data_IF_426570628802
#
_entry.id   IF_426570628802
#
_cell.length_a   1.000
_cell.length_b   1.000
_cell.length_c   1.000
_cell.angle_alpha   90.00
_cell.angle_beta   90.00
_cell.angle_gamma   90.00
#
_symmetry.space_group_name_H-M   'P 1'
#
loop_
_entity.id
_entity.type
_entity.pdbx_description
1 polymer ?
#
# COMPACT_ATOMS: atom_id res chain seq x y z
N UNK A 1 18.97 26.33 -62.01
CA UNK A 1 17.34 25.61 -62.20
C UNK A 1 17.07 24.74 -60.77
N UNK A 2 15.81 24.52 -60.90
CA UNK A 2 15.13 25.54 -59.29
C UNK A 2 14.54 24.73 -58.22
N UNK A 3 14.74 25.17 -57.40
CA UNK A 3 14.25 24.49 -55.61
C UNK A 3 12.68 24.41 -55.98
N UNK A 4 12.07 23.28 -55.14
CA UNK A 4 10.61 22.70 -55.28
C UNK A 4 10.72 22.82 -53.54
N UNK A 5 10.53 23.78 -53.03
CA UNK A 5 9.76 24.07 -51.69
C UNK A 5 8.44 23.37 -51.50
N UNK A 6 8.16 22.25 -51.03
CA UNK A 6 6.90 21.62 -50.59
C UNK A 6 6.83 21.88 -49.12
N UNK A 7 6.26 23.33 -48.54
CA UNK A 7 5.53 23.39 -47.14
C UNK A 7 4.35 22.64 -46.36
N UNK A 8 5.23 21.94 -45.37
CA UNK A 8 4.26 21.02 -44.73
C UNK A 8 3.63 21.67 -43.49
N UNK A 9 2.26 21.90 -43.62
CA UNK A 9 2.11 22.90 -42.65
C UNK A 9 1.99 21.82 -40.76
N UNK A 10 2.37 22.65 -39.73
CA UNK A 10 1.94 21.68 -38.59
C UNK A 10 0.67 21.49 -38.39
N UNK A 11 0.27 20.19 -37.95
CA UNK A 11 -1.05 19.51 -37.28
C UNK A 11 -0.72 19.93 -36.03
N UNK A 12 -2.11 21.24 -35.63
CA UNK A 12 -2.71 21.26 -34.15
C UNK A 12 -2.83 20.05 -33.64
N UNK A 13 -3.21 19.33 -33.03
CA UNK A 13 -3.81 18.72 -31.98
C UNK A 13 -4.76 19.44 -31.12
N UNK A 14 -5.34 19.26 -30.41
CA UNK A 14 -6.44 19.75 -29.33
C UNK A 14 -6.44 19.31 -28.41
N UNK A 15 -6.36 19.22 -27.20
CA UNK A 15 -7.08 18.12 -26.61
C UNK A 15 -8.74 18.58 -25.94
N UNK A 16 -9.39 17.35 -26.39
CA UNK A 16 -10.87 17.23 -25.98
C UNK A 16 -11.26 17.93 -24.15
N UNK A 17 -11.69 18.78 -24.17
CA UNK A 17 -12.81 18.88 -22.96
C UNK A 17 -13.96 20.35 -23.15
N UNK A 18 -14.86 19.53 -22.75
CA UNK A 18 -16.17 19.97 -23.81
C UNK A 18 -17.34 21.22 -23.18
N UNK A 19 -16.14 22.30 -22.59
CA UNK A 19 -16.71 23.54 -22.49
C UNK A 19 -15.80 24.55 -23.13
N UNK A 20 -14.97 24.76 -23.51
CA UNK A 20 -14.00 25.62 -24.30
C UNK A 20 -13.87 25.54 -25.38
N UNK A 21 -14.84 24.24 -26.12
CA UNK A 21 -14.92 24.29 -27.54
C UNK A 21 -15.76 25.64 -28.23
N UNK A 22 -16.78 25.75 -27.91
CA UNK A 22 -17.62 26.85 -27.45
C UNK A 22 -17.52 28.25 -28.27
N UNK A 23 -16.29 28.42 -27.03
CA UNK A 23 -15.78 29.96 -26.75
C UNK A 23 -14.92 30.10 -28.24
N UNK A 24 -13.97 29.01 -28.55
CA UNK A 24 -12.82 29.02 -29.55
C UNK A 24 -13.60 29.11 -31.17
N UNK A 25 -15.04 28.20 -30.82
CA UNK A 25 -15.58 28.61 -32.27
C UNK A 25 -16.23 30.29 -32.44
N UNK A 26 -16.59 30.72 -31.44
CA UNK A 26 -17.10 32.36 -31.67
C UNK A 26 -16.17 32.75 -32.10
N UNK A 27 -14.84 32.95 -31.61
CA UNK A 27 -13.70 33.75 -31.93
C UNK A 27 -13.19 33.42 -33.40
N UNK A 28 -13.31 31.94 -33.90
CA UNK A 28 -12.60 31.89 -34.81
C UNK A 28 -13.68 32.63 -36.22
N UNK A 29 -14.68 32.40 -35.70
CA UNK A 29 -16.18 33.43 -36.96
C UNK A 29 -16.19 34.13 -36.31
N UNK A 30 -15.74 35.39 -35.74
CA UNK A 30 -15.55 36.77 -35.51
C UNK A 30 -14.16 37.44 -36.64
N UNK A 31 -13.61 36.67 -37.18
CA UNK A 31 -12.62 37.03 -38.09
C UNK A 31 -12.60 37.13 -39.77
N UNK A 32 -14.32 36.45 -39.80
CA UNK A 32 -14.55 35.94 -41.06
C UNK A 32 -16.43 36.81 -41.44
N UNK A 33 -16.52 37.86 -40.65
CA UNK A 33 -17.67 38.48 -40.68
C UNK A 33 -17.88 39.79 -40.82
N UNK A 34 -16.67 40.38 -41.65
CA UNK A 34 -16.84 41.79 -42.26
C UNK A 34 -17.96 42.22 -42.99
N UNK A 35 -18.45 41.60 -43.59
CA UNK A 35 -19.23 41.93 -44.67
C UNK A 35 -20.75 41.11 -44.58
N UNK A 36 -21.68 40.95 -43.90
CA UNK A 36 -22.42 40.31 -43.45
C UNK A 36 -23.97 41.12 -43.15
N UNK A 37 -25.35 41.12 -43.68
CA UNK A 37 -25.79 42.24 -43.64
C UNK A 37 -26.36 41.97 -41.80
N UNK A 38 -26.83 42.88 -41.36
CA UNK A 38 -27.21 42.74 -39.87
C UNK A 38 -28.69 41.66 -40.12
N UNK A 39 -29.93 41.43 -40.56
CA UNK A 39 -30.85 40.80 -41.06
C UNK A 39 -30.24 39.27 -41.19
N UNK A 40 -29.18 38.56 -41.54
CA UNK A 40 -28.48 37.47 -41.16
C UNK A 40 -28.08 37.07 -40.12
N UNK A 41 -27.55 37.99 -39.06
CA UNK A 41 -26.90 37.79 -38.09
C UNK A 41 -28.20 37.78 -36.54
N UNK A 42 -29.41 38.54 -37.16
CA UNK A 42 -30.73 37.71 -36.24
C UNK A 42 -31.00 37.13 -36.66
N UNK A 43 -31.40 36.37 -37.85
CA UNK A 43 -31.56 35.04 -38.41
C UNK A 43 -31.04 34.10 -37.34
N UNK A 44 -29.51 34.25 -37.54
CA UNK A 44 -28.88 33.03 -36.63
C UNK A 44 -28.87 32.86 -35.50
N UNK A 45 -29.08 34.22 -34.72
CA UNK A 45 -28.98 33.88 -33.46
C UNK A 45 -30.64 33.70 -32.98
N UNK A 46 -31.47 33.82 -33.76
CA UNK A 46 -32.65 32.80 -33.37
C UNK A 46 -32.97 31.66 -33.60
N UNK A 47 -32.07 31.19 -34.51
CA UNK A 47 -31.95 29.82 -35.04
C UNK A 47 -31.03 28.96 -33.58
N UNK A 48 -30.30 29.59 -32.72
CA UNK A 48 -29.40 29.30 -31.87
C UNK A 48 -29.69 29.24 -30.54
N UNK A 49 -31.26 29.74 -30.57
CA UNK A 49 -32.02 29.57 -29.17
C UNK A 49 -33.08 28.68 -29.08
N UNK A 50 -33.08 27.62 -30.04
CA UNK A 50 -34.29 26.66 -30.24
C UNK A 50 -33.31 25.28 -29.98
N UNK A 51 -33.95 25.06 -28.31
CA UNK A 51 -33.68 23.97 -27.89
C UNK A 51 -33.50 22.63 -28.42
N UNK A 52 -31.93 22.28 -28.49
CA UNK A 52 -31.91 21.04 -29.20
C UNK A 52 -32.85 19.81 -28.34
N UNK A 53 -33.40 19.16 -29.56
CA UNK A 53 -34.30 17.85 -29.03
C UNK A 53 -33.27 16.81 -27.96
N UNK A 54 -33.90 17.13 -27.06
CA UNK A 54 -33.08 15.99 -25.96
C UNK A 54 -32.95 14.88 -26.87
N UNK A 55 -31.59 14.31 -27.18
CA UNK A 55 -31.17 13.67 -28.15
C UNK A 55 -31.20 12.58 -26.20
N UNK A 56 -32.09 11.51 -26.54
CA UNK A 56 -32.72 10.59 -25.57
C UNK A 56 -30.78 10.05 -25.43
N UNK A 57 -30.41 10.04 -24.05
CA UNK A 57 -29.19 9.29 -23.75
C UNK A 57 -29.87 7.39 -23.93
N UNK A 58 -29.49 6.84 -24.49
CA UNK A 58 -29.86 5.21 -24.52
C UNK A 58 -29.90 4.77 -23.22
N UNK A 59 -30.98 4.31 -23.12
CA UNK A 59 -31.40 4.07 -21.27
C UNK A 59 -30.40 2.76 -21.28
N UNK A 60 -29.01 2.95 -20.29
CA UNK A 60 -28.21 2.13 -19.88
C UNK A 60 -29.69 1.40 -18.58
N UNK A 61 -30.61 1.89 -18.60
CA UNK A 61 -31.65 0.86 -17.29
C UNK A 61 -31.66 -0.33 -17.20
N UNK A 62 -31.32 -0.92 -18.58
CA UNK A 62 -31.81 -2.08 -19.00
C UNK A 62 -30.72 -3.20 -18.21
N UNK A 63 -29.86 -2.69 -18.21
CA UNK A 63 -28.39 -3.74 -17.73
C UNK A 63 -28.15 -4.02 -15.91
N UNK A 64 -29.14 -2.96 -15.50
CA UNK A 64 -29.54 -3.00 -13.97
C UNK A 64 -30.31 -3.85 -13.23
N UNK A 65 -31.21 -4.34 -13.65
CA UNK A 65 -32.38 -5.19 -13.46
C UNK A 65 -32.18 -6.66 -13.44
N UNK A 66 -31.11 -6.90 -14.10
CA UNK A 66 -30.76 -8.66 -13.15
C UNK A 66 -29.58 -8.78 -12.02
N UNK A 67 -29.16 -7.95 -11.26
CA UNK A 67 -27.99 -8.15 -10.23
C UNK A 67 -29.20 -8.83 -9.10
N UNK A 68 -28.52 -10.14 -8.83
CA UNK A 68 -29.48 -11.14 -7.97
C UNK A 68 -29.28 -10.52 -6.46
N UNK A 69 -30.29 -10.24 -5.66
CA UNK A 69 -30.44 -9.64 -4.80
C UNK A 69 -28.82 -9.52 -3.52
N UNK A 70 -28.94 -10.90 -3.69
CA UNK A 70 -27.11 -10.81 -3.25
C UNK A 70 -26.09 -10.32 -3.57
N UNK A 71 -26.30 -9.87 -4.42
CA UNK A 71 -24.68 -9.27 -5.28
C UNK A 71 -25.00 -8.17 -4.90
N UNK A 72 -26.35 -7.17 -4.88
CA UNK A 72 -26.56 -5.61 -3.95
C UNK A 72 -26.31 -6.00 -3.08
N UNK A 73 -26.60 -7.09 -1.82
CA UNK A 73 -26.28 -7.14 -0.68
C UNK A 73 -24.50 -6.89 -0.15
N UNK A 74 -23.88 -8.03 -1.18
CA UNK A 74 -22.41 -7.48 -1.25
C UNK A 74 -22.15 -6.29 -1.76
N UNK A 75 -22.50 -5.90 -2.73
CA UNK A 75 -22.13 -4.36 -2.95
C UNK A 75 -22.12 -3.30 -1.80
N UNK A 76 -23.17 -3.76 -0.82
CA UNK A 76 -23.73 -2.62 0.24
C UNK A 76 -23.02 -2.77 1.76
N UNK A 77 -22.02 -3.83 1.62
CA UNK A 77 -21.60 -4.61 2.84
C UNK A 77 -20.16 -4.13 2.39
N UNK A 78 -19.34 -3.73 3.44
CA UNK A 78 -18.03 -3.14 3.44
C UNK A 78 -17.26 -4.37 3.47
N UNK A 79 -15.79 -4.78 2.88
CA UNK A 79 -14.95 -5.92 2.36
C UNK A 79 -14.27 -6.39 4.00
N UNK A 80 -14.34 -5.48 4.93
CA UNK A 80 -14.18 -6.02 6.29
C UNK A 80 -15.37 -6.86 6.72
N UNK A 81 -16.36 -6.74 7.15
CA UNK A 81 -17.63 -7.34 6.64
C UNK A 81 -18.38 -8.70 6.08
N UNK A 82 -17.73 -8.45 4.99
CA UNK A 82 -17.81 -9.56 3.57
C UNK A 82 -16.30 -10.85 4.47
N UNK A 83 -15.08 -10.07 4.79
CA UNK A 83 -14.22 -11.03 5.45
C UNK A 83 -14.61 -11.62 6.99
N UNK A 84 -15.40 -10.90 7.70
CA UNK A 84 -15.73 -11.60 9.04
C UNK A 84 -16.72 -12.56 8.56
N UNK A 85 -17.72 -12.20 8.03
CA UNK A 85 -18.78 -13.56 7.34
C UNK A 85 -17.88 -14.28 6.79
N UNK A 86 -16.94 -14.51 5.89
CA UNK A 86 -16.51 -15.65 5.37
C UNK A 86 -15.57 -16.35 6.43
N UNK A 87 -14.73 -15.88 7.74
CA UNK A 87 -13.87 -16.25 8.94
C UNK A 87 -15.07 -16.77 9.35
N UNK A 88 -16.43 -16.64 10.02
CA UNK A 88 -17.08 -17.07 10.81
C UNK A 88 -17.82 -18.76 9.81
N UNK A 89 -18.21 -18.15 8.74
CA UNK A 89 -18.44 -19.24 7.58
C UNK A 89 -17.61 -20.73 8.05
N UNK A 90 -16.49 -19.97 7.53
CA UNK A 90 -15.26 -21.11 7.79
C UNK A 90 -15.29 -22.08 8.87
N UNK A 91 -15.06 -21.46 10.22
CA UNK A 91 -15.24 -21.56 11.34
C UNK A 91 -16.68 -22.97 11.33
N UNK A 92 -17.62 -22.03 11.24
CA UNK A 92 -18.74 -23.38 11.35
C UNK A 92 -18.75 -24.55 10.19
N UNK A 93 -18.14 -24.23 9.14
CA UNK A 93 -18.35 -25.37 8.44
C UNK A 93 -17.14 -26.55 8.57
N UNK A 94 -16.02 -26.13 8.70
CA UNK A 94 -15.11 -26.93 9.78
C UNK A 94 -15.87 -27.68 10.82
N UNK A 95 -16.51 -27.01 11.68
CA UNK A 95 -17.10 -27.79 13.21
C UNK A 95 -18.51 -28.70 12.79
N UNK A 96 -19.24 -28.15 11.39
CA UNK A 96 -19.92 -28.89 11.32
C UNK A 96 -20.12 -29.62 9.97
N UNK A 97 -18.96 -29.87 9.44
CA UNK A 97 -18.93 -30.90 8.05
C UNK A 97 -16.92 -30.60 7.79
N UNK A 98 -16.42 -30.98 8.81
CA UNK A 98 -14.66 -31.48 8.45
C UNK A 98 -14.68 -31.29 7.11
N UNK A 99 -15.34 -32.85 6.43
CA UNK A 99 -14.76 -33.20 5.35
C UNK A 99 -15.51 -32.47 4.07
N UNK A 100 -16.47 -31.93 4.14
CA UNK A 100 -16.64 -30.37 3.31
C UNK A 100 -15.43 -29.20 3.46
N UNK A 101 -15.49 -28.96 4.62
CA UNK A 101 -14.40 -28.15 4.97
C UNK A 101 -13.26 -28.39 4.43
N UNK A 102 -12.45 -29.48 4.37
CA UNK A 102 -11.59 -29.88 3.69
C UNK A 102 -11.51 -29.87 1.88
N UNK A 103 -12.61 -29.90 1.73
CA UNK A 103 -12.89 -29.89 0.32
C UNK A 103 -13.08 -28.21 -0.81
N UNK A 104 -13.69 -27.20 0.60
CA UNK A 104 -13.22 -25.90 0.53
C UNK A 104 -12.15 -25.07 0.29
N UNK A 105 -11.29 -25.96 0.99
CA UNK A 105 -9.75 -25.03 1.32
C UNK A 105 -9.38 -24.68 -0.57
N UNK A 106 -9.83 -25.52 -1.37
CA UNK A 106 -9.16 -25.34 -3.04
C UNK A 106 -9.46 -23.66 -3.20
N UNK A 107 -10.54 -23.12 -2.66
CA UNK A 107 -10.67 -21.68 -2.97
C UNK A 107 -9.89 -21.11 -1.98
N UNK A 108 -9.74 -21.19 -0.96
CA UNK A 108 -8.26 -20.40 -0.42
C UNK A 108 -6.75 -20.75 -0.84
N UNK A 109 -6.52 -22.03 -1.54
CA UNK A 109 -5.48 -22.09 -2.47
C UNK A 109 -5.23 -20.96 -3.30
N UNK A 110 -6.64 -21.08 -4.14
CA UNK A 110 -6.25 -20.30 -5.94
C UNK A 110 -6.50 -18.80 -5.23
N UNK A 111 -7.35 -18.21 -3.95
CA UNK A 111 -6.39 -16.76 -3.53
C UNK A 111 -5.08 -16.98 -3.15
N UNK A 112 -4.82 -17.25 -2.48
CA UNK A 112 -3.57 -17.23 -2.39
C UNK A 112 -1.87 -17.46 -3.54
N UNK A 113 -2.62 -18.40 -4.75
CA UNK A 113 -2.13 -18.33 -5.62
C UNK A 113 -2.08 -16.92 -6.60
N UNK A 114 -3.74 -16.70 -6.58
CA UNK A 114 -3.51 -14.74 -7.19
C UNK A 114 -2.64 -13.97 -6.66
N UNK A 115 -2.49 -14.04 -4.81
CA UNK A 115 -1.76 -13.16 -4.48
C UNK A 115 0.24 -13.40 -5.02
N UNK A 116 0.24 -14.78 -4.71
CA UNK A 116 1.70 -15.00 -5.37
C UNK A 116 1.49 -14.82 -6.98
N UNK A 117 0.99 -14.46 -7.53
CA UNK A 117 1.12 -14.05 -9.33
C UNK A 117 1.34 -12.70 -9.57
N UNK A 118 0.87 -11.69 -8.45
CA UNK A 118 0.52 -10.35 -8.48
C UNK A 118 1.90 -9.62 -7.71
N UNK A 119 2.18 -10.49 -6.61
CA UNK A 119 3.57 -10.07 -5.56
C UNK A 119 4.55 -9.59 -6.15
N UNK A 120 5.27 -10.29 -7.08
CA UNK A 120 6.21 -9.66 -7.56
C UNK A 120 6.33 -8.75 -8.67
N UNK A 121 5.42 -8.37 -9.34
CA UNK A 121 4.97 -7.33 -10.18
C UNK A 121 4.53 -6.13 -9.39
N UNK A 122 3.82 -6.38 -8.66
CA UNK A 122 3.78 -4.79 -7.92
C UNK A 122 5.07 -4.68 -7.32
N UNK A 123 5.66 -5.33 -6.51
CA UNK A 123 6.58 -5.04 -5.87
C UNK A 123 7.62 -4.13 -6.58
N UNK A 124 8.52 -4.67 -7.28
CA UNK A 124 8.81 -4.18 -8.75
C UNK A 124 8.17 -2.94 -9.44
N UNK A 125 7.09 -2.83 -10.08
CA UNK A 125 6.59 -1.54 -10.47
C UNK A 125 6.03 -0.52 -9.14
N UNK A 126 5.73 -0.79 -8.41
CA UNK A 126 5.48 0.17 -7.27
C UNK A 126 6.67 0.80 -6.61
N UNK A 127 7.89 0.59 -6.26
CA UNK A 127 8.93 0.67 -5.67
C UNK A 127 9.66 1.63 -6.75
N UNK A 128 9.78 1.17 -8.07
CA UNK A 128 10.23 2.08 -8.67
C UNK A 128 9.50 2.84 -9.54
N UNK A 129 8.22 3.31 -9.36
CA UNK A 129 7.42 4.32 -9.38
C UNK A 129 7.26 5.30 -8.49
N UNK A 130 7.60 4.72 -7.03
CA UNK A 130 7.47 5.58 -6.14
C UNK A 130 8.90 6.43 -6.28
N UNK A 131 9.93 5.89 -6.39
CA UNK A 131 11.50 6.49 -6.47
C UNK A 131 11.31 7.52 -7.49
N UNK A 132 10.73 6.91 -8.73
CA UNK A 132 11.04 7.46 -9.93
C UNK A 132 10.47 9.26 -9.78
N UNK A 133 8.66 9.05 -9.50
CA UNK A 133 7.96 9.99 -9.44
C UNK A 133 8.34 10.93 -7.64
N UNK A 134 9.97 10.55 -7.23
CA UNK A 134 9.70 11.06 -6.20
C UNK A 134 10.09 12.86 -6.44
N UNK A 135 9.43 13.83 -5.73
CA UNK A 135 10.03 15.12 -6.42
C UNK A 135 10.68 15.70 -5.36
N UNK A 136 11.37 16.21 -6.07
CA UNK A 136 12.91 17.13 -5.02
C UNK A 136 11.94 18.45 -4.88
N UNK A 137 11.43 17.69 -3.72
CA UNK A 137 10.53 19.88 -2.92
C UNK A 137 11.33 20.43 -3.12
N UNK A 138 10.89 21.84 -2.99
CA UNK A 138 11.73 23.26 -2.18
C UNK A 138 12.24 23.06 -1.41
N UNK A 139 13.27 23.35 -0.84
CA UNK A 139 14.13 23.92 0.10
C UNK A 139 12.94 24.21 1.84
N UNK A 140 11.61 23.17 1.55
CA UNK A 140 11.27 23.53 2.72
C UNK A 140 11.88 22.32 3.73
N UNK A 141 11.91 22.27 5.09
CA UNK A 141 12.18 21.84 6.18
C UNK A 141 11.90 20.30 6.39
N UNK A 142 12.01 19.62 5.27
CA UNK A 142 11.40 17.91 5.01
C UNK A 142 12.18 16.85 5.53
N UNK A 143 13.84 17.57 5.62
CA UNK A 143 14.64 16.41 6.16
C UNK A 143 14.64 16.11 7.48
N UNK A 144 13.94 17.22 8.44
CA UNK A 144 13.64 16.54 9.93
C UNK A 144 12.77 15.37 9.89
N UNK A 145 12.08 15.71 9.12
CA UNK A 145 10.65 14.92 9.33
C UNK A 145 11.31 13.38 8.30
N UNK A 146 11.70 13.71 7.44
CA UNK A 146 11.97 12.08 7.21
C UNK A 146 12.88 11.68 7.41
N UNK A 147 14.10 12.21 8.72
CA UNK A 147 15.17 11.47 9.60
C UNK A 147 13.81 10.96 10.66
N UNK A 148 13.06 11.44 11.02
CA UNK A 148 11.75 11.15 12.32
C UNK A 148 11.13 9.66 11.24
N UNK A 149 10.49 9.56 10.21
CA UNK A 149 9.73 8.99 9.78
C UNK A 149 10.66 7.41 9.39
N UNK A 150 12.10 7.57 9.12
CA UNK A 150 13.19 6.55 8.97
C UNK A 150 13.40 5.90 10.50
N UNK A 151 13.79 6.81 11.30
CA UNK A 151 14.50 6.48 13.02
C UNK A 151 12.85 5.81 13.42
N UNK A 152 11.79 6.37 13.15
CA UNK A 152 10.65 5.71 13.93
C UNK A 152 10.64 4.12 12.96
N UNK A 153 10.28 4.19 11.49
CA UNK A 153 10.11 3.01 11.06
C UNK A 153 11.21 1.53 11.85
N UNK A 154 12.54 2.03 11.28
CA UNK A 154 13.54 1.25 11.77
C UNK A 154 13.41 0.98 13.83
N UNK A 155 12.81 2.10 14.35
CA UNK A 155 12.92 1.71 15.65
C UNK A 155 11.78 0.65 15.88
N UNK A 156 10.47 0.79 15.11
CA UNK A 156 9.39 -0.04 14.97
C UNK A 156 9.73 -1.47 14.71
N UNK A 157 10.27 -1.85 13.52
CA UNK A 157 11.25 -3.02 13.24
C UNK A 157 11.62 -3.63 14.10
N UNK A 158 13.01 -2.93 15.07
CA UNK A 158 13.30 -3.24 16.43
C UNK A 158 12.97 -3.43 17.31
N UNK A 159 11.83 -2.64 18.10
CA UNK A 159 10.48 -3.55 18.85
C UNK A 159 10.06 -5.12 18.24
N UNK A 160 10.00 -4.92 17.23
CA UNK A 160 9.24 -6.22 16.76
C UNK A 160 10.16 -7.13 16.77
N UNK A 161 11.41 -7.14 16.47
CA UNK A 161 12.35 -8.06 16.67
C UNK A 161 12.83 -8.28 17.91
N UNK A 162 12.79 -7.59 18.79
CA UNK A 162 12.67 -7.83 20.55
C UNK A 162 11.36 -8.58 20.96
N UNK A 163 10.22 -8.46 20.46
CA UNK A 163 8.84 -8.62 21.08
C UNK A 163 8.99 -10.35 20.38
N UNK A 164 9.49 -10.46 19.16
CA UNK A 164 9.17 -11.67 18.99
C UNK A 164 10.10 -12.91 19.73
N UNK A 165 11.76 -12.37 19.84
CA UNK A 165 12.18 -13.01 20.64
C UNK A 165 11.40 -13.61 21.68
N UNK A 166 10.78 -12.21 22.45
CA UNK A 166 10.24 -12.63 24.07
C UNK A 166 9.16 -13.09 23.94
N UNK A 167 8.37 -12.97 22.90
CA UNK A 167 6.96 -13.76 22.60
C UNK A 167 6.84 -14.33 21.46
N UNK A 168 7.65 -15.69 21.10
CA UNK A 168 8.25 -16.64 19.92
C UNK A 168 6.31 -16.87 19.97
N UNK A 169 6.11 -16.72 17.97
CA UNK A 169 4.64 -17.05 17.47
C UNK A 169 4.99 -18.17 16.87
N UNK A 170 3.92 -19.46 16.86
CA UNK A 170 3.87 -20.37 15.80
C UNK A 170 2.85 -20.41 14.91
N UNK A 171 3.49 -20.98 13.88
CA UNK A 171 2.35 -20.78 12.87
C UNK A 171 1.89 -22.35 11.81
N UNK A 172 0.71 -22.20 12.18
CA UNK A 172 0.18 -23.97 11.12
C UNK A 172 0.99 -23.80 9.11
N UNK A 173 1.90 -24.61 9.31
CA UNK A 173 2.37 -24.16 8.23
C UNK A 173 2.33 -25.86 7.55
N UNK A 174 1.82 -25.90 5.78
CA UNK A 174 1.86 -27.07 5.49
C UNK A 174 3.08 -27.95 5.75
N UNK A 175 3.05 -29.76 5.89
CA UNK A 175 4.88 -30.58 6.06
C UNK A 175 5.60 -30.21 5.26
N UNK A 176 5.27 -29.80 3.74
CA UNK A 176 6.46 -29.02 2.99
C UNK A 176 7.31 -28.74 3.59
N UNK A 177 7.39 -27.45 4.75
CA UNK A 177 8.22 -26.81 4.93
C UNK A 177 9.05 -27.49 5.89
N UNK A 178 9.12 -28.80 6.32
CA UNK A 178 9.94 -29.71 7.26
C UNK A 178 11.76 -29.57 6.47
N UNK A 179 11.83 -29.46 5.52
CA UNK A 179 13.37 -29.51 4.83
C UNK A 179 14.24 -28.31 4.64
N UNK A 180 13.98 -27.55 5.60
CA UNK A 180 14.47 -26.38 5.32
C UNK A 180 16.00 -26.35 6.28
N UNK A 181 17.06 -26.00 5.67
CA UNK A 181 18.45 -25.88 5.73
C UNK A 181 18.58 -24.83 6.39
N UNK A 182 18.86 -24.00 7.83
CA UNK A 182 19.28 -23.04 8.23
C UNK A 182 20.11 -22.24 7.58
N UNK A 183 20.77 -20.83 7.25
CA UNK A 183 21.99 -20.26 6.71
C UNK A 183 22.72 -20.27 8.05
N UNK A 184 24.01 -20.70 7.22
CA UNK A 184 24.88 -20.85 9.20
C UNK A 184 25.51 -19.64 9.31
N UNK A 185 24.94 -18.30 9.07
CA UNK A 185 25.22 -17.54 10.11
C UNK A 185 25.30 -16.11 8.72
N UNK A 186 25.27 -15.08 9.64
CA UNK A 186 25.37 -13.55 9.25
C UNK A 186 26.16 -13.70 7.79
N UNK A 187 27.79 -14.31 7.52
CA UNK A 187 27.87 -14.24 6.34
C UNK A 187 27.88 -14.99 5.51
N UNK A 188 26.96 -16.02 5.59
CA UNK A 188 26.05 -16.71 4.44
C UNK A 188 24.80 -16.13 3.92
N UNK A 189 24.53 -15.70 5.01
CA UNK A 189 23.35 -14.58 4.38
C UNK A 189 23.79 -13.70 3.35
N UNK A 190 24.78 -13.33 3.99
CA UNK A 190 25.22 -12.04 3.49
C UNK A 190 25.84 -12.09 2.21
N UNK A 191 26.76 -13.05 1.80
CA UNK A 191 26.84 -14.08 0.28
C UNK A 191 25.91 -13.89 -0.51
N UNK A 192 24.16 -14.86 0.11
CA UNK A 192 23.10 -15.17 -0.77
C UNK A 192 22.39 -14.08 -0.83
N UNK A 193 22.74 -13.05 -0.24
CA UNK A 193 22.19 -11.26 -0.36
C UNK A 193 22.36 -11.08 -1.75
N UNK A 194 23.95 -10.72 -1.84
CA UNK A 194 24.80 -10.32 -2.85
C UNK A 194 24.37 -10.84 -4.51
N UNK A 195 24.33 -12.05 -3.56
CA UNK A 195 24.12 -12.79 -5.29
C UNK A 195 22.36 -12.51 -5.64
N UNK A 196 21.56 -12.80 -5.13
CA UNK A 196 20.30 -12.51 -4.93
C UNK A 196 19.69 -11.21 -5.66
N UNK A 197 21.04 -9.94 -5.20
CA UNK A 197 21.29 -8.50 -5.92
C UNK A 197 21.36 -8.33 -7.42
N UNK A 198 22.43 -9.13 -7.59
CA UNK A 198 22.69 -9.32 -8.75
C UNK A 198 21.85 -10.46 -9.81
N UNK A 199 21.49 -10.75 -9.79
CA UNK A 199 20.12 -11.75 -10.64
C UNK A 199 19.63 -10.74 -12.03
N UNK A 200 19.42 -11.54 -12.66
CA UNK A 200 18.63 -11.17 -14.00
C UNK A 200 17.41 -10.89 -13.49
N UNK A 201 16.99 -9.31 -13.92
CA UNK A 201 15.59 -9.09 -13.87
C UNK A 201 14.16 -9.79 -14.09
N UNK A 202 14.55 -10.17 -14.98
CA UNK A 202 13.43 -11.48 -15.87
C UNK A 202 13.35 -12.34 -14.71
N UNK A 203 14.99 -13.21 -14.54
CA UNK A 203 14.59 -14.02 -13.86
C UNK A 203 14.16 -14.28 -12.35
N UNK A 204 15.05 -12.73 -11.45
CA UNK A 204 14.23 -12.10 -10.03
C UNK A 204 12.68 -12.75 -10.13
N UNK A 205 11.64 -11.64 -11.47
CA UNK A 205 10.14 -11.67 -11.34
C UNK A 205 9.75 -13.05 -11.48
N UNK A 206 10.37 -14.37 -12.44
CA UNK A 206 9.99 -15.90 -12.80
C UNK A 206 10.04 -15.80 -11.25
N UNK A 207 10.96 -16.29 -11.13
CA UNK A 207 11.38 -17.08 -9.61
C UNK A 207 10.95 -16.59 -8.18
N UNK A 208 10.31 -15.25 -8.26
CA UNK A 208 9.82 -14.46 -6.75
C UNK A 208 11.28 -14.11 -6.21
N UNK A 209 12.94 -13.73 -6.81
CA UNK A 209 13.45 -13.44 -6.16
C UNK A 209 13.45 -11.57 -5.88
N UNK A 210 12.59 -11.55 -4.54
CA UNK A 210 12.01 -10.26 -4.37
C UNK A 210 13.69 -9.33 -3.99
N UNK A 211 14.35 -9.93 -3.39
CA UNK A 211 15.77 -9.15 -3.37
C UNK A 211 16.33 -8.63 -4.45
N UNK A 212 16.49 -9.34 -5.58
CA UNK A 212 16.73 -8.92 -6.94
C UNK A 212 15.81 -7.83 -7.55
N UNK A 213 14.06 -8.37 -7.47
CA UNK A 213 12.71 -7.41 -7.60
C UNK A 213 12.94 -5.83 -6.87
N UNK A 214 13.60 -5.98 -5.32
CA UNK A 214 13.76 -4.73 -4.99
C UNK A 214 15.24 -4.08 -5.53
N UNK A 215 16.32 -4.77 -6.05
CA UNK A 215 17.27 -4.24 -6.18
C UNK A 215 17.33 -3.55 -7.34
N UNK A 216 16.46 -4.38 -8.69
CA UNK A 216 16.22 -3.52 -10.23
C UNK A 216 14.96 -2.51 -9.97
N UNK A 217 13.94 -2.51 -9.09
CA UNK A 217 13.41 -1.67 -8.60
C UNK A 217 13.89 0.06 -8.23
N UNK A 218 15.03 -0.44 -7.19
CA UNK A 218 15.58 0.85 -7.07
C UNK A 218 16.52 1.45 -7.92
N UNK A 219 17.14 0.55 -8.56
CA UNK A 219 18.32 1.37 -9.42
C UNK A 219 17.77 1.45 -10.76
N UNK A 220 16.49 1.25 -10.96
CA UNK A 220 15.66 2.02 -12.27
C UNK A 220 14.87 2.84 -11.62
N UNK A 221 14.29 3.24 -10.54
CA UNK A 221 13.77 4.40 -9.85
C UNK A 221 14.55 5.34 -9.62
N UNK A 222 15.96 5.23 -9.32
CA UNK A 222 17.05 6.16 -9.63
C UNK A 222 17.12 6.39 -10.69
N UNK A 223 17.23 5.92 -12.00
CA UNK A 223 17.62 6.18 -13.38
C UNK A 223 16.49 6.81 -13.98
N UNK A 224 15.28 6.34 -13.79
CA UNK A 224 14.43 7.03 -14.11
C UNK A 224 14.03 8.40 -13.66
N UNK A 225 14.61 8.95 -12.10
CA UNK A 225 14.61 10.32 -11.50
C UNK A 225 14.54 11.24 -12.40
N UNK A 226 15.37 11.39 -13.15
CA UNK A 226 15.92 12.27 -14.22
C UNK A 226 14.84 11.90 -15.53
N UNK A 227 14.14 10.88 -15.89
CA UNK A 227 13.10 10.89 -17.06
C UNK A 227 12.39 12.63 -17.57
N UNK A 228 11.85 11.89 -18.42
CA UNK A 228 10.88 13.00 -18.55
C UNK A 228 9.72 12.86 -17.89
N UNK A 229 8.43 13.91 -17.89
CA UNK A 229 7.44 13.68 -17.10
C UNK A 229 6.58 12.65 -17.71
N UNK A 230 6.25 12.65 -19.14
CA UNK A 230 5.70 11.57 -19.70
C UNK A 230 6.05 10.23 -19.26
N UNK A 231 7.24 10.06 -19.21
CA UNK A 231 8.09 8.81 -18.80
C UNK A 231 7.40 8.49 -16.91
N UNK A 232 7.86 9.60 -16.55
CA UNK A 232 7.11 9.87 -15.26
C UNK A 232 5.44 9.15 -14.71
N UNK A 233 4.87 9.60 -16.01
CA UNK A 233 3.46 10.00 -15.74
C UNK A 233 3.03 8.20 -16.02
N UNK A 234 3.72 7.64 -17.34
CA UNK A 234 3.56 6.40 -17.59
C UNK A 234 3.70 5.16 -16.44
N UNK A 235 5.02 5.63 -15.98
CA UNK A 235 5.08 4.67 -14.20
C UNK A 235 4.38 4.75 -13.12
N UNK A 236 3.81 5.80 -13.23
CA UNK A 236 2.06 6.24 -12.25
C UNK A 236 0.86 5.20 -12.44
N UNK A 237 1.15 5.49 -14.47
CA UNK A 237 -0.41 4.66 -14.34
C UNK A 237 -0.13 3.47 -14.79
N UNK A 238 0.95 2.40 -14.48
CA UNK A 238 1.22 1.35 -14.84
C UNK A 238 1.32 1.04 -13.00
N UNK A 239 1.72 1.97 -12.37
CA UNK A 239 1.66 1.22 -10.79
C UNK A 239 -0.02 2.00 -10.58
N UNK A 240 -1.07 2.20 -10.95
CA UNK A 240 -2.08 2.59 -10.76
C UNK A 240 -2.74 1.14 -11.31
N UNK A 241 -2.55 0.60 -12.26
CA UNK A 241 -2.62 -0.57 -12.92
C UNK A 241 -2.51 -1.87 -12.45
N UNK A 242 -1.71 -2.02 -11.82
CA UNK A 242 -0.75 -2.78 -10.81
C UNK A 242 -1.73 -2.66 -9.95
N UNK A 243 -2.09 -1.83 -9.14
CA UNK A 243 -2.18 -1.68 -7.69
C UNK A 243 -3.85 -2.25 -8.23
N UNK A 244 -5.08 -1.76 -8.78
CA UNK A 244 -6.32 -1.81 -9.12
C UNK A 244 -5.67 -3.74 -9.34
N UNK A 245 -5.48 -4.19 -9.92
CA UNK A 245 -5.50 -5.42 -10.40
C UNK A 245 -5.15 -6.39 -8.96
N UNK A 246 -4.43 -5.64 -7.69
CA UNK A 246 -4.03 -6.52 -6.42
C UNK A 246 -5.55 -6.22 -5.52
N UNK A 247 -5.63 -4.55 -5.82
CA UNK A 247 -7.91 -4.52 -5.37
C UNK A 247 -8.32 -5.22 -5.73
N UNK A 248 -8.67 -5.62 -7.17
CA UNK A 248 -9.49 -7.10 -7.24
C UNK A 248 -9.10 -8.22 -6.90
N UNK A 249 -8.20 -8.65 -6.89
CA UNK A 249 -7.92 -10.14 -5.73
C UNK A 249 -7.80 -9.85 -4.44
N UNK A 250 -7.62 -8.94 -3.61
CA UNK A 250 -8.10 -8.89 -2.71
C UNK A 250 -9.55 -8.50 -2.01
N UNK A 251 -10.31 -8.45 -3.13
CA UNK A 251 -11.46 -8.62 -2.86
C UNK A 251 -12.21 -10.02 -3.04
N UNK A 252 -11.11 -10.66 -3.62
CA UNK A 252 -12.02 -12.58 -3.67
C UNK A 252 -11.37 -12.72 -2.16
N UNK A 253 -11.03 -11.62 -0.98
CA UNK A 253 -10.19 -12.14 0.17
C UNK A 253 -11.03 -12.86 0.83
N UNK A 254 -13.04 -12.41 1.05
CA UNK A 254 -13.80 -13.50 2.24
C UNK A 254 -13.79 -14.92 1.58
N UNK A 255 -13.92 -14.98 0.26
CA UNK A 255 -14.04 -16.17 -0.24
C UNK A 255 -13.22 -17.09 0.12
N UNK A 256 -11.16 -16.57 -0.16
CA UNK A 256 -10.16 -17.00 0.46
C UNK A 256 -9.89 -17.47 1.76
N UNK A 257 -10.26 -16.76 2.97
CA UNK A 257 -10.21 -16.23 3.84
C UNK A 257 -11.57 -17.59 4.54
N UNK A 258 -12.57 -17.74 3.72
CA UNK A 258 -13.15 -18.77 4.05
C UNK A 258 -12.68 -20.28 3.61
N UNK A 259 -12.09 -20.84 2.81
CA UNK A 259 -11.55 -21.77 2.45
C UNK A 259 -10.56 -22.58 2.97
N UNK A 260 -9.21 -21.29 3.32
CA UNK A 260 -8.14 -21.45 4.00
C UNK A 260 -8.68 -21.48 5.62
N UNK A 261 -9.50 -20.91 6.42
CA UNK A 261 -10.12 -21.12 7.77
C UNK A 261 -10.65 -22.40 7.89
N UNK A 262 -11.87 -22.68 7.26
CA UNK A 262 -12.26 -23.71 7.15
C UNK A 262 -11.21 -25.41 6.86
N UNK A 263 -10.78 -25.03 6.20
CA UNK A 263 -9.02 -25.62 5.72
C UNK A 263 -8.65 -26.47 6.85
N UNK A 264 -7.86 -24.95 7.05
CA UNK A 264 -6.92 -25.02 8.90
C UNK A 264 -7.66 -26.00 9.99
N UNK A 265 -8.58 -25.52 10.30
CA UNK A 265 -8.98 -25.74 11.12
C UNK A 265 -9.94 -27.22 10.94
N UNK A 266 -10.21 -27.64 10.30
CA UNK A 266 -10.16 -29.32 9.53
C UNK A 266 -9.40 -29.99 9.91
N UNK A 267 -7.87 -29.58 9.58
CA UNK A 267 -6.51 -30.26 9.73
C UNK A 267 -5.98 -30.27 10.96
N UNK A 268 -6.45 -29.10 11.49
CA UNK A 268 -4.90 -28.38 12.74
C UNK A 268 -6.06 -28.32 14.21
N UNK A 269 -7.17 -28.34 13.60
CA UNK A 269 -8.03 -28.10 15.02
C UNK A 269 -7.76 -26.62 15.71
N UNK A 270 -8.58 -26.46 16.56
CA UNK A 270 -8.97 -25.45 17.44
C UNK A 270 -7.36 -24.20 17.59
N UNK A 271 -6.37 -25.19 18.03
CA UNK A 271 -4.61 -24.73 18.69
C UNK A 271 -4.32 -23.75 17.51
N UNK A 272 -4.52 -23.81 16.47
CA UNK A 272 -4.34 -23.40 14.85
C UNK A 272 -4.45 -21.79 15.18
N UNK A 273 -5.98 -21.48 15.38
CA UNK A 273 -6.54 -20.46 15.73
C UNK A 273 -6.32 -19.35 17.18
N UNK A 274 -5.48 -20.30 18.42
CA UNK A 274 -5.12 -19.40 19.05
C UNK A 274 -3.65 -19.57 18.79
N UNK A 275 -3.41 -19.87 18.17
CA UNK A 275 -1.41 -19.53 17.91
C UNK A 275 -1.72 -17.89 16.48
N UNK A 276 -2.75 -18.16 15.84
CA UNK A 276 -2.90 -16.89 15.39
C UNK A 276 -3.68 -15.66 16.34
N UNK A 277 -4.18 -15.91 17.57
CA UNK A 277 -4.60 -14.90 18.25
C UNK A 277 -3.33 -14.71 19.01
N UNK A 278 -2.71 -15.05 19.43
CA UNK A 278 -0.89 -14.95 20.24
C UNK A 278 -0.32 -14.13 19.08
N UNK A 279 -0.24 -14.19 17.70
CA UNK A 279 0.15 -13.98 16.78
C UNK A 279 -0.23 -12.30 16.58
N UNK A 280 -1.30 -12.14 16.77
CA UNK A 280 -2.55 -10.86 16.81
C UNK A 280 -1.93 -10.11 18.13
N UNK A 281 -1.61 -10.75 18.85
CA UNK A 281 -1.43 -10.53 20.17
C UNK A 281 -0.04 -9.01 20.57
N UNK A 282 1.09 -10.24 19.97
CA UNK A 282 2.24 -9.79 19.66
C UNK A 282 2.61 -8.61 18.70
N UNK A 283 1.38 -8.76 17.10
CA UNK A 283 1.36 -7.51 16.47
C UNK A 283 1.42 -6.45 16.95
N UNK A 284 -0.22 -6.56 17.38
CA UNK A 284 -0.77 -5.16 18.00
C UNK A 284 -0.16 -4.48 19.41
N UNK A 285 0.38 -5.32 19.77
CA UNK A 285 1.62 -5.23 21.26
C UNK A 285 2.53 -4.21 20.76
N UNK A 286 3.04 -4.86 19.82
CA UNK A 286 4.35 -3.85 19.47
C UNK A 286 3.51 -2.59 18.89
N UNK A 287 2.25 -2.76 17.85
CA UNK A 287 1.79 -1.29 17.41
C UNK A 287 1.76 -0.07 18.58
N UNK A 288 1.27 -1.27 19.74
CA UNK A 288 0.35 -0.35 20.86
C UNK A 288 1.98 0.87 21.50
N UNK A 289 2.99 -0.44 21.57
CA UNK A 289 4.37 0.31 22.26
C UNK A 289 4.76 0.86 21.29
N UNK A 290 4.78 0.85 20.32
CA UNK A 290 5.76 1.83 19.32
C UNK A 290 4.69 3.44 19.49
N UNK A 291 2.96 2.92 19.22
CA UNK A 291 1.97 4.41 19.43
C UNK A 291 2.67 5.15 20.89
N UNK A 292 2.64 4.35 22.03
CA UNK A 292 2.54 4.73 23.55
C UNK A 292 3.56 4.86 23.84
N UNK A 293 4.91 4.39 23.10
CA UNK A 293 5.94 4.58 24.24
C UNK A 293 7.31 5.26 23.26
N UNK A 294 7.14 4.48 21.90
CA UNK A 294 8.69 4.88 20.89
C UNK A 294 8.44 6.05 20.72
N UNK A 295 7.24 6.22 19.65
CA UNK A 295 7.11 7.68 18.82
C UNK A 295 7.15 8.70 20.17
N UNK A 296 6.53 8.59 21.26
CA UNK A 296 6.44 9.49 22.39
C UNK A 296 7.61 10.14 22.90
N UNK A 297 8.66 9.32 22.95
CA UNK A 297 10.15 9.31 23.31
C UNK A 297 11.49 9.78 21.88
N UNK A 298 10.71 9.65 20.58
CA UNK A 298 11.31 10.09 19.62
C UNK A 298 10.75 12.07 19.73
N UNK A 299 9.38 11.88 19.58
CA UNK A 299 9.08 12.95 19.92
C UNK A 299 9.61 13.99 21.23
N UNK A 300 9.48 13.34 22.05
CA UNK A 300 10.46 14.23 23.45
C UNK A 300 11.55 14.87 22.88
N UNK A 301 12.36 14.07 22.86
CA UNK A 301 13.89 13.88 22.09
C UNK A 301 13.58 15.19 21.24
N UNK A 302 12.53 15.06 20.68
CA UNK A 302 13.08 16.32 19.58
C UNK A 302 12.47 17.88 20.04
N UNK A 303 10.99 17.95 20.68
CA UNK A 303 10.45 18.98 21.17
C UNK A 303 11.17 19.46 22.65
N UNK A 304 11.63 18.27 23.49
CA UNK A 304 12.12 18.45 24.75
C UNK A 304 10.61 18.82 25.53
N UNK A 305 9.64 18.86 25.10
CA UNK A 305 7.93 18.91 26.26
C UNK A 305 7.12 17.83 25.64
N UNK A 306 6.34 17.57 26.84
CA UNK A 306 5.53 16.46 27.33
C UNK A 306 4.79 15.98 25.65
N UNK A 307 5.17 15.16 25.24
CA UNK A 307 4.87 14.63 23.82
C UNK A 307 3.03 14.24 23.83
N UNK A 308 2.31 13.37 24.86
CA UNK A 308 1.56 13.32 25.29
C UNK A 308 -0.02 13.57 24.77
N UNK A 309 -0.09 14.76 25.06
CA UNK A 309 -1.23 15.86 24.02
C UNK A 309 -0.88 15.92 23.04
N UNK A 310 0.14 15.47 21.99
CA UNK A 310 0.12 15.68 20.90
C UNK A 310 -0.18 13.95 20.20
N UNK A 311 0.63 13.75 20.53
CA UNK A 311 0.38 12.07 20.11
C UNK A 311 -1.15 11.73 20.57
N UNK A 312 -2.11 11.42 22.00
CA UNK A 312 -3.62 11.24 21.98
C UNK A 312 -4.11 12.10 21.04
N UNK A 313 -3.72 13.51 20.48
CA UNK A 313 -4.41 14.05 19.27
C UNK A 313 -4.31 13.51 18.27
N UNK A 314 -3.26 13.14 17.75
CA UNK A 314 -3.14 12.77 16.29
C UNK A 314 -3.85 10.85 16.41
N UNK A 315 -3.44 10.58 17.57
CA UNK A 315 -4.14 8.90 17.67
C UNK A 315 -5.57 9.03 17.36
N UNK A 316 -6.30 9.78 18.16
CA UNK A 316 -7.29 10.31 18.19
C UNK A 316 -8.62 10.66 16.72
N UNK A 317 -7.80 11.32 16.33
CA UNK A 317 -7.93 12.32 14.98
C UNK A 317 -7.70 11.55 14.05
N UNK A 318 -6.44 11.28 13.41
CA UNK A 318 -6.26 10.57 12.74
C UNK A 318 -6.23 8.85 12.46
N UNK A 319 -5.34 8.68 13.61
CA UNK A 319 -5.45 7.34 13.92
C UNK A 319 -6.49 6.35 13.99
N UNK A 320 -7.81 7.14 14.59
CA UNK A 320 -9.27 6.50 14.60
C UNK A 320 -9.62 6.08 12.87
N UNK A 321 -9.34 7.26 12.60
CA UNK A 321 -9.82 7.07 11.04
C UNK A 321 -9.36 6.56 9.99
N UNK A 322 -8.32 6.57 10.13
CA UNK A 322 -7.38 5.41 9.78
C UNK A 322 -7.18 4.14 10.08
N UNK A 323 -8.10 3.43 11.35
CA UNK A 323 -8.12 2.02 11.23
C UNK A 323 -9.14 1.95 10.71
N UNK A 324 -10.42 2.38 10.47
CA UNK A 324 -11.42 2.04 10.18
C UNK A 324 -11.44 2.41 8.42
N UNK A 325 -10.47 3.17 7.87
CA UNK A 325 -10.33 3.27 6.57
C UNK A 325 -9.66 1.85 5.61
N UNK A 326 -8.45 1.98 6.60
CA UNK A 326 -7.41 1.03 6.52
C UNK A 326 -6.59 1.45 4.99
N UNK A 327 -6.69 2.54 5.05
CA UNK A 327 -5.46 3.49 4.09
C UNK A 327 -4.63 4.54 4.63
N UNK A 328 -3.69 5.10 4.18
CA UNK A 328 -3.20 6.10 4.84
C UNK A 328 -3.13 6.98 3.66
N UNK A 329 -3.79 6.66 2.02
CA UNK A 329 -4.01 7.21 0.76
C UNK A 329 -4.89 8.15 1.56
N UNK A 330 -5.80 7.31 1.20
CA UNK A 330 -7.33 7.95 1.75
C UNK A 330 -7.29 8.75 3.40
N UNK A 331 -6.50 8.37 4.30
CA UNK A 331 -6.19 9.61 5.40
C UNK A 331 -5.56 10.70 4.85
N UNK A 332 -5.09 11.15 3.82
CA UNK A 332 -4.51 12.19 3.66
C UNK A 332 -5.17 13.36 3.98
N UNK A 333 -6.67 14.01 3.17
CA UNK A 333 -7.33 14.94 3.96
C UNK A 333 -7.44 15.35 5.14
N UNK A 334 -7.63 14.05 5.67
CA UNK A 334 -7.97 14.46 7.46
C UNK A 334 -6.49 14.39 7.99
N UNK A 335 -5.73 14.34 7.76
CA UNK A 335 -4.27 14.59 8.51
C UNK A 335 -4.03 16.17 7.70
N UNK A 336 -3.71 16.43 6.49
CA UNK A 336 -4.05 17.84 6.05
C UNK A 336 -4.83 18.42 6.81
N UNK A 337 -5.99 18.15 7.27
CA UNK A 337 -7.05 19.19 7.98
C UNK A 337 -6.59 19.54 9.27
N UNK A 338 -5.81 18.59 9.99
CA UNK A 338 -5.32 18.23 11.52
C UNK A 338 -4.20 19.25 11.54
N UNK A 339 -3.22 18.74 10.37
CA UNK A 339 -2.12 20.01 10.98
C UNK A 339 -2.43 21.00 10.17
N UNK A 340 -3.49 21.73 9.60
CA UNK A 340 -4.21 22.54 9.46
C UNK A 340 -4.71 23.48 11.27
N UNK A 341 -5.24 22.51 11.69
CA UNK A 341 -6.09 22.81 13.19
C UNK A 341 -4.91 23.07 14.24
N UNK A 342 -3.72 22.24 14.16
CA UNK A 342 -2.72 22.54 14.65
C UNK A 342 -1.80 23.82 14.45
N UNK A 343 -2.07 24.47 13.30
CA UNK A 343 -1.27 25.98 13.33
C UNK A 343 0.08 25.31 12.76
N UNK A 344 0.43 24.27 11.54
CA UNK A 344 1.34 23.72 11.43
C UNK A 344 1.61 24.82 10.05
N UNK A 345 2.90 25.22 9.44
CA UNK A 345 3.41 25.85 8.19
C UNK A 345 2.98 24.93 7.07
N UNK A 346 1.77 25.31 6.05
CA UNK A 346 1.09 24.58 5.13
C UNK A 346 1.92 24.22 3.84
N UNK A 347 3.14 24.97 3.76
CA UNK A 347 4.48 24.62 2.71
C UNK A 347 4.98 23.09 3.44
N UNK A 348 5.16 22.71 4.58
CA UNK A 348 5.72 21.83 5.26
C UNK A 348 5.05 20.75 4.96
N UNK A 349 3.14 20.84 5.53
CA UNK A 349 2.54 20.01 5.57
C UNK A 349 1.70 19.02 4.63
N UNK A 350 1.71 19.75 3.25
CA UNK A 350 0.98 19.83 2.09
C UNK A 350 2.28 18.73 1.37
N UNK A 351 3.78 18.57 2.05
CA UNK A 351 4.75 18.04 1.33
C UNK A 351 4.45 16.49 2.60
N UNK A 352 4.75 16.59 3.53
CA UNK A 352 5.37 15.99 4.72
C UNK A 352 4.22 14.82 4.32
N UNK A 353 2.73 15.44 4.62
CA UNK A 353 1.71 14.55 4.77
C UNK A 353 1.23 13.45 3.30
N UNK A 354 1.61 13.62 2.34
CA UNK A 354 1.26 12.58 0.75
C UNK A 354 2.55 12.15 1.07
N UNK A 355 3.97 12.39 1.27
CA UNK A 355 4.82 11.59 1.20
C UNK A 355 5.07 10.72 2.49
N UNK A 356 4.57 10.98 3.96
CA UNK A 356 4.52 10.01 4.98
C UNK A 356 3.57 8.59 4.51
N UNK A 357 2.72 8.96 3.80
CA UNK A 357 1.62 7.94 3.33
C UNK A 357 1.88 7.09 2.63
N UNK A 358 3.14 7.44 1.88
CA UNK A 358 4.41 6.17 1.11
C UNK A 358 5.32 6.08 2.23
N UNK A 359 5.85 6.24 2.58
CA UNK A 359 7.34 6.21 3.26
C UNK A 359 7.52 6.11 4.71
N UNK A 360 6.47 6.31 5.48
CA UNK A 360 6.60 6.43 7.08
C UNK A 360 5.19 4.94 7.46
N UNK A 361 5.71 4.06 7.62
CA UNK A 361 5.34 2.52 7.57
C UNK A 361 5.63 1.79 8.66
N UNK A 362 6.05 2.17 9.49
CA UNK A 362 6.07 2.01 11.19
C UNK A 362 5.30 0.80 11.20
N UNK A 363 4.10 0.35 10.91
CA UNK A 363 3.31 -0.59 11.52
C UNK A 363 3.39 -1.96 10.47
N UNK A 364 3.81 -1.43 8.95
CA UNK A 364 4.00 -2.45 7.84
C UNK A 364 5.62 -2.80 8.20
N UNK A 365 6.86 -2.01 9.13
CA UNK A 365 7.88 -3.17 9.11
C UNK A 365 7.60 -3.91 10.24
N UNK A 366 6.70 -3.39 11.48
CA UNK A 366 6.28 -4.28 12.55
C UNK A 366 5.77 -5.83 11.85
N UNK A 367 4.73 -5.56 11.11
CA UNK A 367 3.78 -6.57 10.28
C UNK A 367 5.02 -7.55 9.65
N UNK A 368 5.74 -7.10 8.73
CA UNK A 368 6.71 -7.86 8.02
C UNK A 368 7.66 -8.85 9.07
N UNK A 369 8.35 -7.80 9.43
CA UNK A 369 9.43 -8.47 10.96
C UNK A 369 8.95 -9.81 11.66
N UNK A 370 7.39 -9.24 12.29
CA UNK A 370 6.64 -10.62 12.72
C UNK A 370 6.04 -11.65 12.88
N UNK A 371 5.43 -11.57 11.55
CA UNK A 371 4.86 -12.59 10.52
C UNK A 371 6.02 -13.38 9.88
N UNK A 372 7.56 -12.89 9.65
CA UNK A 372 8.84 -13.33 9.32
C UNK A 372 9.75 -14.04 10.54
N UNK A 373 9.68 -13.56 11.47
CA UNK A 373 10.26 -14.26 12.67
C UNK A 373 9.67 -15.40 13.55
N UNK A 374 7.96 -15.31 12.94
CA UNK A 374 6.71 -16.19 13.45
C UNK A 374 7.42 -17.77 12.62
N UNK A 375 7.49 -17.35 11.09
CA UNK A 375 7.90 -18.52 10.43
C UNK A 375 9.29 -18.95 10.71
N UNK A 376 9.94 -18.39 10.93
CA UNK A 376 10.96 -18.41 10.69
C UNK A 376 11.45 -19.46 12.48
N UNK A 377 10.46 -19.22 13.63
CA UNK A 377 10.51 -19.88 14.69
C UNK A 377 10.37 -20.95 14.25
N UNK A 378 8.92 -21.09 13.90
CA UNK A 378 8.11 -22.23 13.35
C UNK A 378 8.71 -23.06 12.47
N UNK A 379 9.72 -22.51 11.49
CA UNK A 379 11.15 -23.82 11.11
C UNK A 379 12.14 -24.09 11.52
N UNK A 380 12.55 -23.73 12.89
CA UNK A 380 13.41 -24.20 13.67
C UNK A 380 14.65 -23.41 13.48
N UNK A 381 14.30 -22.72 12.13
CA UNK A 381 15.65 -21.62 11.85
C UNK A 381 16.48 -20.99 13.22
N UNK A 382 17.58 -21.42 13.56
CA UNK A 382 18.16 -20.07 14.51
C UNK A 382 18.58 -18.82 14.10
N UNK A 383 18.58 -18.11 14.59
CA UNK A 383 18.88 -16.35 13.77
C UNK A 383 20.20 -15.36 14.93
N UNK A 384 21.18 -15.22 15.05
CA UNK A 384 21.65 -14.48 15.57
C UNK A 384 21.63 -12.80 15.24
N UNK A 385 21.53 -11.99 15.98
CA UNK A 385 21.39 -10.92 16.19
C UNK A 385 22.12 -10.40 14.92
N UNK A 386 23.02 -10.36 14.56
CA UNK A 386 23.22 -9.54 13.02
C UNK A 386 22.20 -9.47 12.24
N UNK A 387 21.67 -11.09 12.11
CA UNK A 387 20.46 -11.29 10.88
C UNK A 387 19.33 -10.58 11.11
N UNK A 388 19.40 -10.43 12.58
CA UNK A 388 17.69 -10.31 13.23
C UNK A 388 17.77 -8.23 12.78
N UNK A 389 19.21 -7.80 13.00
CA UNK A 389 19.21 -6.50 12.89
C UNK A 389 18.74 -6.05 11.35
N UNK A 390 19.50 -6.98 10.27
CA UNK A 390 19.32 -6.78 9.42
C UNK A 390 17.55 -6.96 8.59
N UNK A 391 17.15 -8.20 9.49
CA UNK A 391 16.06 -7.60 9.05
C UNK A 391 15.07 -6.60 9.56
N UNK A 392 15.32 -5.94 10.36
CA UNK A 392 14.85 -4.62 10.56
C UNK A 392 15.23 -3.44 9.70
N UNK A 393 16.76 -3.78 9.31
CA UNK A 393 16.63 -2.87 8.07
C UNK A 393 16.03 -3.01 6.69
N UNK A 394 15.93 -4.32 6.34
CA UNK A 394 15.13 -4.98 5.27
C UNK A 394 14.08 -4.25 5.29
N UNK A 395 12.94 -4.69 6.42
CA UNK A 395 11.67 -4.64 7.01
C UNK A 395 11.25 -2.90 6.67
N UNK A 396 12.44 -2.31 7.37
CA UNK A 396 12.05 -0.68 7.10
C UNK A 396 12.26 -0.16 5.71
N UNK A 397 12.84 -0.54 4.79
CA UNK A 397 13.47 -0.08 3.40
C UNK A 397 11.92 -0.94 2.41
N UNK A 398 11.89 -2.11 2.90
CA UNK A 398 10.56 -2.54 2.47
C UNK A 398 9.58 -1.83 2.34
N UNK A 399 8.80 -1.16 3.91
CA UNK A 399 7.64 -0.93 3.83
C UNK A 399 7.29 0.23 3.60
N UNK A 400 8.07 0.68 2.96
CA UNK A 400 8.05 2.08 2.32
C UNK A 400 7.46 1.76 0.47
N UNK A 401 7.72 0.74 -0.03
CA UNK A 401 6.87 -0.02 -0.82
C UNK A 401 5.63 -0.63 -0.58
N UNK A 402 5.01 -0.21 0.87
CA UNK A 402 3.86 -1.31 0.87
C UNK A 402 2.73 -0.42 0.35
N UNK A 403 2.81 1.08 -0.35
CA UNK A 403 1.48 1.80 -0.78
C UNK A 403 0.57 1.95 -0.52
N UNK A 404 0.60 2.05 0.80
CA UNK A 404 -0.71 2.47 1.44
C UNK A 404 -2.55 2.07 1.00
N UNK A 405 -1.97 0.78 0.55
CA UNK A 405 -3.32 -0.38 0.23
C UNK A 405 -3.18 -1.56 1.18
N UNK A 406 -4.44 -1.64 1.38
CA UNK A 406 -5.11 -2.66 2.31
C UNK A 406 -4.27 -4.00 2.03
N UNK A 407 -3.74 -4.83 3.37
CA UNK A 407 -2.86 -5.90 3.06
C UNK A 407 -1.35 -5.79 2.20
N UNK A 408 -0.52 -4.28 1.77
CA UNK A 408 0.00 -4.15 0.61
C UNK A 408 1.36 -4.66 1.77
N UNK A 409 1.74 -4.47 3.25
CA UNK A 409 2.95 -4.99 4.11
C UNK A 409 2.76 -6.33 4.18
N UNK A 410 1.54 -6.90 3.75
CA UNK A 410 1.73 -8.90 3.38
C UNK A 410 2.16 -9.45 2.39
N UNK A 411 2.62 -8.93 0.88
CA UNK A 411 2.72 -8.98 -0.27
C UNK A 411 4.13 -8.27 -0.20
N UNK A 412 4.98 -8.15 1.07
CA UNK A 412 6.56 -7.82 1.18
C UNK A 412 7.24 -8.91 2.31
N UNK A 413 6.65 -10.15 2.84
CA UNK A 413 6.73 -11.07 4.01
C UNK A 413 7.56 -11.83 2.89
N UNK A 414 7.48 -12.52 1.61
CA UNK A 414 8.35 -13.47 1.18
C UNK A 414 9.98 -12.77 1.11
N UNK A 415 9.83 -11.68 0.94
CA UNK A 415 11.01 -10.88 0.53
C UNK A 415 11.83 -10.80 2.03
N UNK A 416 11.82 -10.66 2.76
CA UNK A 416 11.75 -10.83 3.95
C UNK A 416 12.24 -12.18 4.52
N UNK A 417 11.08 -13.08 4.26
CA UNK A 417 12.03 -14.51 4.23
C UNK A 417 12.81 -14.96 3.31
N UNK A 418 12.92 -14.57 2.04
CA UNK A 418 13.93 -14.58 1.54
C UNK A 418 15.34 -14.60 2.21
N UNK A 419 15.42 -13.46 2.92
CA UNK A 419 16.56 -13.30 4.17
C UNK A 419 16.76 -14.47 4.87
N UNK A 420 16.13 -15.67 5.09
CA UNK A 420 15.80 -16.83 6.03
C UNK A 420 16.14 -17.90 5.09
N UNK A 421 16.22 -17.96 3.64
CA UNK A 421 16.35 -18.96 2.83
C UNK A 421 15.16 -19.71 2.40
N UNK A 422 13.45 -19.21 3.34
CA UNK A 422 12.25 -19.62 3.38
C UNK A 422 11.88 -19.45 1.87
N UNK A 423 11.21 -20.58 1.10
CA UNK A 423 11.20 -20.64 0.43
C UNK A 423 9.66 -19.71 -0.17
N UNK A 424 9.30 -19.17 -1.79
CA UNK A 424 8.33 -18.64 -1.89
C UNK A 424 6.96 -18.82 -1.59
N UNK A 425 6.93 -20.46 -1.49
CA UNK A 425 5.91 -21.24 -1.56
C UNK A 425 5.34 -20.97 0.04
N UNK A 426 6.46 -21.43 0.78
CA UNK A 426 6.24 -21.58 2.75
C UNK A 426 6.07 -19.39 2.92
N UNK A 427 6.62 -18.78 2.27
CA UNK A 427 6.36 -17.45 2.32
C UNK A 427 4.72 -16.97 2.11
N UNK A 428 4.05 -17.50 1.58
CA UNK A 428 2.72 -17.34 0.59
C UNK A 428 1.86 -17.44 1.76
N UNK A 429 2.26 -19.01 2.42
CA UNK A 429 1.49 -19.37 3.60
C UNK A 429 1.14 -18.47 4.72
N UNK A 430 2.68 -17.76 4.93
CA UNK A 430 2.09 -16.30 5.72
C UNK A 430 1.49 -15.59 5.65
N UNK A 431 1.99 -15.30 4.14
CA UNK A 431 1.24 -14.17 3.68
C UNK A 431 -0.33 -14.29 3.83
N UNK A 432 -0.94 -15.94 3.18
CA UNK A 432 -2.47 -16.42 3.45
C UNK A 432 -2.70 -16.18 5.46
N UNK A 433 -1.95 -16.80 6.23
CA UNK A 433 -1.87 -16.24 7.58
C UNK A 433 -2.57 -14.62 7.70
N UNK A 434 -1.67 -14.03 7.46
CA UNK A 434 -1.72 -12.57 7.55
C UNK A 434 -2.85 -11.95 6.82
N UNK A 435 -3.52 -12.62 5.94
CA UNK A 435 -4.59 -12.31 5.79
C UNK A 435 -5.81 -12.49 6.47
N UNK A 436 -6.03 -13.48 7.36
CA UNK A 436 -6.77 -14.30 8.15
C UNK A 436 -6.95 -13.12 9.45
N UNK A 437 -5.58 -12.90 9.99
CA UNK A 437 -5.84 -11.90 11.28
C UNK A 437 -5.66 -10.53 10.50
N UNK A 438 -5.70 -10.60 9.08
CA UNK A 438 -5.56 -8.81 8.66
C UNK A 438 -6.81 -8.20 9.18
N UNK A 439 -8.13 -8.35 9.31
CA UNK A 439 -8.74 -7.39 9.48
C UNK A 439 -8.35 -6.27 10.89
N UNK A 440 -7.70 -6.90 11.74
CA UNK A 440 -7.36 -6.22 13.17
C UNK A 440 -5.84 -5.34 12.94
N UNK A 441 -5.00 -6.33 12.15
CA UNK A 441 -3.58 -6.17 11.67
C UNK A 441 -3.59 -4.92 11.08
N UNK A 442 -4.50 -4.87 9.72
CA UNK A 442 -4.01 -4.10 8.98
C UNK A 442 -4.62 -2.90 9.51
N UNK A 443 -6.03 -2.73 10.10
CA UNK A 443 -6.86 -1.59 10.90
C UNK A 443 -5.29 -0.81 11.52
N UNK A 444 -4.87 -1.61 12.64
CA UNK A 444 -3.98 -1.45 13.70
C UNK A 444 -2.31 -0.70 13.16
N UNK A 445 -2.25 -1.91 12.05
CA UNK A 445 -1.08 -1.09 11.28
C UNK A 445 -1.27 0.30 10.32
N UNK A 446 -2.36 0.80 10.05
CA UNK A 446 -2.71 1.86 9.36
C UNK A 446 -3.23 2.82 10.55
N UNK A 447 -3.73 3.11 11.26
CA UNK A 447 -3.92 3.93 12.26
C UNK A 447 -1.94 4.01 12.80
N UNK A 448 -1.37 3.36 13.34
CA UNK A 448 0.13 3.76 13.11
C UNK A 448 0.90 4.54 12.79
N UNK A 449 0.44 3.60 11.20
CA UNK A 449 1.78 4.60 9.87
C UNK A 449 0.79 6.09 9.84
N UNK A 450 -0.55 6.22 9.86
CA UNK A 450 -0.69 7.78 9.47
C UNK A 450 -0.95 8.83 10.53
N UNK A 451 -0.98 7.69 11.94
CA UNK A 451 -1.27 9.13 13.09
C UNK A 451 0.22 9.83 13.23
N UNK A 452 1.08 8.68 12.59
CA UNK A 452 2.76 9.39 13.13
C UNK A 452 3.16 10.25 11.94
N UNK A 453 2.70 9.85 10.55
CA UNK A 453 2.89 10.89 9.59
C UNK A 453 2.19 12.97 9.72
N UNK A 454 1.62 12.97 10.81
CA UNK A 454 0.90 14.40 11.57
C UNK A 454 2.08 14.54 12.71
N UNK A 455 2.19 13.41 13.29
CA UNK A 455 2.65 13.26 15.13
C UNK A 455 4.31 14.35 14.38
N UNK A 456 4.91 13.13 13.77
CA UNK A 456 6.24 14.01 12.71
C UNK A 456 6.69 14.58 12.50
N UNK A 457 5.70 15.01 11.90
CA UNK A 457 5.44 16.35 10.97
C UNK A 457 5.34 17.88 11.72
N UNK A 458 4.26 17.35 12.95
CA UNK A 458 3.79 18.63 13.83
C UNK A 458 5.63 18.86 14.82
N UNK A 459 6.11 17.58 15.74
CA UNK A 459 7.27 17.89 16.06
C UNK A 459 8.11 18.32 15.27
N UNK A 460 8.87 18.04 14.19
CA UNK A 460 9.60 19.03 13.46
C UNK A 460 9.10 20.55 12.94
N UNK A 461 7.99 20.89 13.34
CA UNK A 461 8.05 22.04 12.84
C UNK A 461 7.83 23.05 14.23
N UNK A 462 7.29 22.26 15.37
CA UNK A 462 7.13 22.59 16.96
C UNK A 462 9.01 22.97 17.29
N UNK A 463 10.12 22.10 17.18
CA UNK A 463 11.03 22.26 17.23
C UNK A 463 11.93 22.61 16.61
N UNK A 464 11.25 23.72 15.30
CA UNK A 464 12.18 24.97 14.44
C UNK A 464 11.52 26.14 15.07
N UNK A 465 10.72 26.00 15.39
CA UNK A 465 9.85 27.17 15.98
C UNK A 465 10.31 27.38 17.00
N UNK A 466 10.81 26.26 18.29
CA UNK A 466 11.78 26.80 19.20
C UNK A 466 13.11 27.02 19.25
N UNK A 467 13.69 26.91 17.54
CA UNK A 467 14.84 27.30 17.89
C UNK A 467 15.06 28.59 17.08
N UNK A 468 13.91 29.45 16.60
CA UNK A 468 13.68 30.57 15.57
C UNK A 468 13.34 31.81 17.00
N UNK A 469 12.64 31.49 17.95
CA UNK A 469 12.40 31.80 19.42
C UNK A 469 13.17 32.41 20.33
#
# INVERSE_FOLDING_TARGET
>A
MPRCDTGLHPVVQIPMAGTKRYEAVLESRAIFSADLPQAALKALSTQARRPLPHAQQPENHAMSQAIHPALQLLNRTSLVTQIIIGLLAGIALAVIAPQAALSVGFIGNVFVSALKAVAPVLVFILVMSSIANHQQGQQTHIRPILLMYLIGTFSAALVAVVASFAFPSSLVLSSQAAELTPPGGIGEVLKTLLMNVVDNPVNALLRGNFIGILAWAIGLGFAFRHASASSKQLLGDLSSGVTAIVKLVIRLAPLGIFGLVAATLAESGFDALLGYLHLLVVLVGCMLLVALVVNPALVYWKIRRNPYPLVLTCLRESGITAFFTRSSAANIPVNLQLCQRLGLHEETYSVSIPLGATINMAGAAITITVLTLAAVHTLGITIDLPTALLLSVLASISACGASGVAGGSLLLIPLACSLFGIPNEVAMQIVAIGFIIGIVQDSAETALNSSTDVLFTAAACMAQEQRQA
#
